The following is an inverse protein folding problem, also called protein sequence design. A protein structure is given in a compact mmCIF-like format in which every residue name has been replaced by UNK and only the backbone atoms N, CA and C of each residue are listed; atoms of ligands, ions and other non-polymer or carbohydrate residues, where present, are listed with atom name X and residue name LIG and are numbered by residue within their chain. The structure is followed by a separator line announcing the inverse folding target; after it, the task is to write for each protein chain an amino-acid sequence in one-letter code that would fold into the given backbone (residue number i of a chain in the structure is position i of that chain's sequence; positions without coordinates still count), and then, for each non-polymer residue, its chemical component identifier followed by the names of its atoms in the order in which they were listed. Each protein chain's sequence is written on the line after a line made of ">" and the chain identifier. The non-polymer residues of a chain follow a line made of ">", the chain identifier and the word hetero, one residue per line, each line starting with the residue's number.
data_IF_742920890669
#
_entry.id   IF_742920890669
#
_cell.length_a   1.000
_cell.length_b   1.000
_cell.length_c   1.000
_cell.angle_alpha   90.00
_cell.angle_beta   90.00
_cell.angle_gamma   90.00
#
_symmetry.space_group_name_H-M   'P 1'
#
loop_
_entity.id
_entity.type
_entity.pdbx_description
1 polymer ?
#
# COMPACT_ATOMS: atom_id res chain seq x y z
N UNK A 1 -10.24 24.22 -21.03
CA UNK A 1 -10.81 22.89 -20.22
C UNK A 1 -9.74 22.11 -20.62
N UNK A 2 -8.49 21.82 -20.52
CA UNK A 2 -7.54 20.54 -20.43
C UNK A 2 -7.72 19.94 -19.92
N UNK A 3 -8.47 18.76 -19.56
CA UNK A 3 -8.59 17.82 -19.09
C UNK A 3 -7.19 16.54 -18.86
N UNK A 4 -6.54 16.53 -18.12
CA UNK A 4 -5.11 15.90 -18.46
C UNK A 4 -5.50 14.64 -17.86
N UNK A 5 -5.59 13.86 -19.05
CA UNK A 5 -5.54 12.15 -18.50
C UNK A 5 -4.24 11.68 -18.49
N UNK A 6 -4.20 11.15 -17.07
CA UNK A 6 -3.05 10.15 -17.34
C UNK A 6 -3.33 9.01 -16.53
N UNK A 7 -3.52 7.86 -16.87
CA UNK A 7 -3.67 6.52 -16.56
C UNK A 7 -2.59 6.11 -15.74
N UNK A 8 -1.99 6.66 -14.61
CA UNK A 8 -0.84 6.02 -13.85
C UNK A 8 -1.27 4.72 -13.04
N UNK A 9 0.05 3.77 -13.52
CA UNK A 9 0.61 2.96 -12.86
C UNK A 9 0.98 3.28 -11.32
N UNK A 10 0.72 3.50 -10.58
CA UNK A 10 0.88 4.48 -9.38
C UNK A 10 1.67 3.45 -8.32
N UNK A 11 2.62 4.24 -7.91
CA UNK A 11 3.07 2.87 -6.34
C UNK A 11 1.97 3.84 -5.24
N UNK A 12 1.54 3.28 -4.26
CA UNK A 12 0.58 3.64 -3.70
C UNK A 12 1.49 3.87 -2.08
N UNK A 13 2.21 4.17 -1.75
CA UNK A 13 2.26 4.60 0.10
C UNK A 13 1.14 4.49 1.04
N UNK A 14 1.29 3.71 2.10
CA UNK A 14 0.10 3.29 3.03
C UNK A 14 0.75 2.29 3.70
N UNK A 15 -0.05 2.71 5.18
CA UNK A 15 0.52 1.79 6.51
C UNK A 15 0.42 0.36 6.24
N UNK A 16 0.57 -0.75 6.26
CA UNK A 16 0.68 -1.91 6.19
C UNK A 16 1.01 -3.20 8.29
N UNK A 17 -0.25 -3.73 8.22
CA UNK A 17 -0.66 -4.26 9.09
C UNK A 17 0.83 -5.55 9.57
N UNK A 18 1.09 -6.05 8.46
CA UNK A 18 2.18 -7.30 8.79
C UNK A 18 1.49 -8.84 8.59
N UNK A 19 0.10 -8.57 7.60
CA UNK A 19 -0.92 -10.06 8.27
C UNK A 19 -0.62 -10.59 7.13
N UNK A 20 -0.43 -12.10 7.24
CA UNK A 20 -0.42 -13.13 5.90
C UNK A 20 -1.74 -13.16 5.50
N UNK A 21 -3.38 -12.91 5.87
CA UNK A 21 -4.28 -12.24 5.20
C UNK A 21 -4.36 -11.70 4.38
N UNK A 22 -3.36 -10.48 4.85
CA UNK A 22 -3.24 -9.30 3.90
C UNK A 22 -2.89 -9.30 3.03
N UNK A 23 -1.85 -10.51 2.84
CA UNK A 23 -1.04 -10.80 1.41
C UNK A 23 -2.12 -11.06 0.64
N UNK A 24 -2.95 -11.77 1.11
CA UNK A 24 -3.71 -12.70 0.39
C UNK A 24 -5.07 -11.64 -0.73
N UNK A 25 -5.36 -10.81 -0.04
CA UNK A 25 -6.19 -9.68 -0.39
C UNK A 25 -4.93 -8.69 -1.02
N UNK A 26 -3.88 -8.70 -1.02
CA UNK A 26 -3.26 -8.03 -1.89
C UNK A 26 -2.86 -8.70 -3.44
N UNK A 27 -3.24 -10.26 -3.34
CA UNK A 27 -2.86 -11.15 -4.66
C UNK A 27 -4.53 -11.05 -5.20
N UNK A 28 -5.58 -11.10 -4.59
CA UNK A 28 -6.76 -10.60 -5.07
C UNK A 28 -7.23 -9.09 -6.09
N UNK A 29 -6.25 -8.36 -5.63
CA UNK A 29 -6.25 -6.85 -5.78
C UNK A 29 -5.57 -6.86 -7.09
N UNK A 30 -4.29 -7.77 -7.25
CA UNK A 30 -3.06 -7.70 -7.85
C UNK A 30 -2.38 -6.52 -7.82
N UNK A 31 -1.98 -6.69 -6.38
CA UNK A 31 -1.27 -4.93 -5.70
C UNK A 31 0.12 -6.22 -4.64
N UNK A 32 0.85 -5.56 -5.08
CA UNK A 32 2.39 -6.73 -4.55
C UNK A 32 2.88 -5.19 -3.61
N UNK A 33 3.80 -5.50 -2.46
CA UNK A 33 4.85 -4.74 -1.91
C UNK A 33 5.82 -4.96 -2.53
N UNK A 34 6.69 -3.56 -3.32
CA UNK A 34 7.93 -3.15 -3.66
C UNK A 34 8.38 -3.32 -2.84
N UNK A 35 8.21 -2.30 -1.58
CA UNK A 35 9.68 -1.73 -0.93
C UNK A 35 8.84 -1.16 0.36
N UNK A 36 9.63 -1.70 1.79
CA UNK A 36 9.12 -1.25 3.06
C UNK A 36 10.25 -0.44 3.59
N UNK A 37 10.23 1.42 3.38
CA UNK A 37 11.40 1.73 3.92
C UNK A 37 11.46 1.45 5.65
N UNK A 38 13.08 1.26 5.65
CA UNK A 38 13.80 1.60 6.86
C UNK A 38 13.23 2.95 7.35
N UNK A 39 13.30 4.34 7.42
CA UNK A 39 12.85 5.61 8.18
C UNK A 39 11.18 5.12 7.63
N UNK A 40 10.89 4.67 9.06
CA UNK A 40 9.68 4.62 9.43
C UNK A 40 9.33 6.43 9.75
N UNK A 41 8.31 7.37 9.37
CA UNK A 41 8.01 8.74 9.89
C UNK A 41 7.35 8.47 11.20
N UNK A 42 7.46 7.42 11.95
CA UNK A 42 6.34 7.52 13.07
C UNK A 42 4.55 7.73 12.85
N UNK A 43 3.94 7.15 14.10
CA UNK A 43 2.41 7.21 13.70
C UNK A 43 1.59 6.07 13.39
N UNK A 44 1.03 5.70 14.25
CA UNK A 44 -0.15 4.77 14.40
C UNK A 44 -1.02 5.43 12.87
N UNK A 45 -1.17 4.57 12.20
CA UNK A 45 -2.28 4.93 11.08
C UNK A 45 -3.01 3.23 10.70
N UNK A 46 -4.54 3.44 10.55
CA UNK A 46 -5.06 2.07 10.51
C UNK A 46 -4.15 1.52 8.84
N UNK A 47 -4.00 0.19 8.65
CA UNK A 47 -4.01 -0.45 7.59
C UNK A 47 -4.57 -0.39 6.61
N UNK A 48 -3.99 -0.16 5.55
CA UNK A 48 -5.03 -0.12 3.97
C UNK A 48 -6.07 -0.93 3.80
N UNK A 49 -5.60 -2.32 4.27
CA UNK A 49 -6.59 -3.38 4.01
C UNK A 49 -7.20 -3.43 5.35
N UNK A 50 -7.09 -4.05 6.28
CA UNK A 50 -7.87 -4.48 7.71
C UNK A 50 -7.99 -3.27 8.62
N UNK A 51 -7.87 -2.03 8.43
CA UNK A 51 -8.35 -0.88 9.05
C UNK A 51 -7.71 -1.24 10.62
N UNK A 52 -6.92 -1.92 11.16
CA UNK A 52 -5.97 -2.23 11.78
C UNK A 52 -5.15 -1.28 12.51
N UNK A 53 -4.60 -0.94 13.58
CA UNK A 53 -3.62 0.19 13.99
C UNK A 53 -2.28 -0.29 13.32
N UNK A 54 -1.34 0.25 12.56
CA UNK A 54 0.00 -0.31 12.09
C UNK A 54 0.82 0.84 12.11
N UNK A 55 2.16 0.53 12.33
CA UNK A 55 3.17 1.40 12.56
C UNK A 55 4.17 1.37 11.41
N UNK A 56 4.15 0.52 10.25
CA UNK A 56 4.97 0.17 9.38
C UNK A 56 4.62 0.73 8.23
N UNK A 57 4.73 1.49 7.50
CA UNK A 57 4.96 2.14 6.11
C UNK A 57 5.34 1.22 4.83
N UNK A 58 4.43 0.56 4.18
CA UNK A 58 4.80 0.12 2.76
C UNK A 58 4.47 0.60 1.87
N UNK A 59 5.15 0.20 0.56
CA UNK A 59 5.02 0.51 -0.77
C UNK A 59 4.56 -0.37 -1.67
N UNK A 60 3.53 -0.43 -2.41
CA UNK A 60 2.25 -1.13 -2.85
C UNK A 60 2.83 -0.38 -4.49
N UNK A 61 2.67 -1.75 -5.64
CA UNK A 61 2.28 -1.48 -6.97
C UNK A 61 1.28 -2.48 -7.21
N UNK A 62 0.54 -1.90 -8.34
CA UNK A 62 -0.24 -2.87 -9.60
C UNK A 62 0.49 -3.97 -9.92
N UNK A 63 0.70 -4.97 -9.49
CA UNK A 63 1.13 -6.37 -10.07
C UNK A 63 0.62 -6.30 -11.82
N UNK A 64 0.69 -6.66 -13.06
CA UNK A 64 -0.40 -6.95 -14.35
C UNK A 64 -0.34 -8.15 -14.22
#
# INVERSE_FOLDING_TARGET
>A
MTFLTQKKGGFVRAKWCGDADTEQMLDELKVTIRCIPKEQRGGEAPCVLTGKPATIDAIFAKAY
#
